data_IF_938764765803
#
_entry.id   IF_938764765803
#
_cell.length_a   1.000
_cell.length_b   1.000
_cell.length_c   1.000
_cell.angle_alpha   90.00
_cell.angle_beta   90.00
_cell.angle_gamma   90.00
#
_symmetry.space_group_name_H-M   'P 1'
#
loop_
_entity.id
_entity.type
_entity.pdbx_description
1 polymer ?
#
# COMPACT_ATOMS: atom_id res chain seq x y z
N UNK A 1 20.48 -5.35 4.41
CA UNK A 1 20.08 -3.79 4.01
C UNK A 1 18.95 -3.10 5.39
N UNK A 2 19.87 -2.21 5.35
CA UNK A 2 19.20 -1.11 6.73
C UNK A 2 17.63 -1.25 6.32
N UNK A 3 16.62 -1.48 8.09
CA UNK A 3 15.42 -1.20 7.83
C UNK A 3 14.83 0.27 7.63
N UNK A 4 13.97 0.54 7.56
CA UNK A 4 12.99 1.87 7.13
C UNK A 4 11.78 1.82 7.77
N UNK A 5 11.53 2.70 8.68
CA UNK A 5 10.44 3.36 9.16
C UNK A 5 9.04 4.18 8.47
N UNK A 6 8.07 3.39 8.24
CA UNK A 6 6.97 4.68 7.65
C UNK A 6 5.69 4.31 8.37
N UNK A 7 5.64 5.41 9.26
CA UNK A 7 4.55 4.97 10.32
C UNK A 7 4.92 3.93 11.60
N UNK A 8 3.97 3.27 11.39
CA UNK A 8 4.24 1.96 12.03
C UNK A 8 4.25 0.85 11.91
N UNK A 9 5.02 0.89 10.22
CA UNK A 9 5.55 -0.19 9.49
C UNK A 9 6.74 -0.26 9.16
N UNK A 10 7.84 -0.74 9.46
CA UNK A 10 8.88 -1.01 9.72
C UNK A 10 9.35 -2.19 7.84
N UNK A 11 9.89 -1.71 6.99
CA UNK A 11 10.12 -2.47 5.76
C UNK A 11 11.58 -2.71 5.59
N UNK A 12 12.17 -3.91 5.52
CA UNK A 12 13.77 -4.16 4.63
C UNK A 12 14.22 -4.66 6.21
N UNK A 13 15.63 -5.23 6.40
CA UNK A 13 16.30 -5.36 6.99
C UNK A 13 15.70 -7.04 7.77
N UNK A 14 15.04 -8.17 7.09
CA UNK A 14 14.43 -9.15 7.50
C UNK A 14 12.95 -8.97 8.24
N UNK A 15 12.45 -7.69 7.94
CA UNK A 15 11.28 -7.59 8.74
C UNK A 15 10.26 -8.48 7.35
N UNK A 16 8.55 -8.63 7.77
CA UNK A 16 7.59 -9.58 7.12
C UNK A 16 7.55 -8.05 6.00
N UNK A 17 6.66 -9.13 4.89
CA UNK A 17 6.55 -8.06 3.48
C UNK A 17 5.54 -7.39 3.86
N UNK A 18 5.60 -6.17 3.11
CA UNK A 18 4.47 -5.21 3.06
C UNK A 18 4.17 -5.25 1.52
N UNK A 19 3.05 -4.85 1.35
CA UNK A 19 2.35 -4.50 0.15
C UNK A 19 1.68 -3.29 0.08
N UNK A 20 2.48 -2.62 -1.30
CA UNK A 20 2.25 -1.57 -2.04
C UNK A 20 1.54 -1.67 -3.02
N UNK A 21 0.34 -0.65 -2.69
CA UNK A 21 -0.48 -1.85 -4.37
C UNK A 21 -1.73 -0.18 -4.16
N UNK A 22 -2.52 -0.59 -5.41
CA UNK A 22 -3.06 0.20 -5.65
C UNK A 22 -3.71 0.68 -6.87
N UNK A 23 -4.57 1.58 -7.41
CA UNK A 23 -4.20 1.51 -8.93
C UNK A 23 -3.43 2.30 -9.82
N UNK A 24 -2.78 2.59 -11.09
CA UNK A 24 -1.98 3.06 -11.60
C UNK A 24 -2.17 4.41 -11.52
N UNK A 25 -2.74 4.94 -11.60
CA UNK A 25 -3.41 6.76 -11.26
C UNK A 25 -4.35 7.28 -10.72
N UNK A 26 -4.53 8.11 -10.31
CA UNK A 26 -5.51 8.04 -9.55
C UNK A 26 -6.70 8.68 -10.43
N UNK A 27 -7.61 8.32 -11.02
CA UNK A 27 -8.37 8.17 -11.81
C UNK A 27 -9.79 9.45 -11.54
N UNK A 28 -10.13 9.12 -10.02
CA UNK A 28 -11.25 9.83 -9.68
C UNK A 28 -10.58 9.09 -8.15
N UNK A 29 -11.42 10.10 -6.63
CA UNK A 29 -11.09 9.98 -5.79
C UNK A 29 -12.03 8.74 -4.79
N UNK A 30 -12.95 8.35 -5.40
CA UNK A 30 -14.11 7.39 -5.29
C UNK A 30 -13.51 5.85 -5.68
N UNK A 31 -13.09 6.35 -6.77
CA UNK A 31 -12.41 4.63 -7.26
C UNK A 31 -10.91 3.81 -6.78
N UNK A 32 -10.04 5.27 -5.91
CA UNK A 32 -9.07 5.61 -5.39
C UNK A 32 -9.23 5.28 -4.02
N UNK A 33 -10.46 5.04 -3.44
CA UNK A 33 -10.77 4.50 -1.68
C UNK A 33 -11.49 3.29 -2.14
N UNK A 34 -12.27 3.00 -3.18
CA UNK A 34 -12.98 1.64 -3.64
C UNK A 34 -12.33 0.34 -3.89
N UNK A 35 -11.29 1.22 -4.56
CA UNK A 35 -9.51 -0.12 -4.92
C UNK A 35 -8.98 0.03 -3.77
N UNK A 36 -8.75 1.17 -3.09
CA UNK A 36 -8.06 1.17 -1.82
C UNK A 36 -8.34 0.41 -0.58
N UNK A 37 -9.98 0.64 -0.45
CA UNK A 37 -10.36 -0.45 0.78
C UNK A 37 -10.72 -1.95 0.56
N UNK A 38 -10.74 -2.26 -0.35
CA UNK A 38 -10.46 -3.82 -0.74
C UNK A 38 -9.49 -4.55 -0.87
N UNK A 39 -8.40 -3.65 -1.27
CA UNK A 39 -6.80 -4.05 -1.03
C UNK A 39 -6.49 -4.48 0.23
N UNK A 40 -6.83 -2.95 1.43
CA UNK A 40 -6.75 -3.42 2.93
C UNK A 40 -7.55 -4.27 3.25
N UNK A 41 -8.54 -4.79 3.09
CA UNK A 41 -9.44 -5.91 3.46
C UNK A 41 -8.90 -7.13 3.31
N UNK A 42 -8.20 -7.28 2.36
CA UNK A 42 -7.46 -8.59 1.62
C UNK A 42 -6.25 -8.48 2.81
N UNK A 43 -5.41 -7.73 2.48
CA UNK A 43 -3.86 -7.34 3.52
C UNK A 43 -4.12 -7.69 4.62
N UNK A 44 -5.32 -7.16 5.28
CA UNK A 44 -5.92 -7.33 6.57
C UNK A 44 -5.77 -8.71 7.28
N UNK A 45 -6.62 -9.43 6.16
CA UNK A 45 -6.99 -11.31 6.34
C UNK A 45 -5.82 -11.76 6.09
N UNK A 46 -5.10 -11.51 5.17
CA UNK A 46 -3.68 -11.92 5.34
C UNK A 46 -2.82 -11.72 6.39
N UNK A 47 -2.76 -10.83 7.26
CA UNK A 47 -2.08 -10.49 7.77
C UNK A 47 -0.37 -9.29 7.50
N UNK A 48 -0.77 -8.77 6.45
CA UNK A 48 0.50 -8.11 5.30
C UNK A 48 0.12 -6.47 5.87
N UNK A 49 1.01 -6.10 5.96
CA UNK A 49 1.03 -4.65 6.13
C UNK A 49 0.86 -3.96 4.94
N UNK A 50 0.48 -2.60 4.82
CA UNK A 50 -0.68 -2.45 3.42
C UNK A 50 -0.31 -1.13 3.19
N UNK A 51 0.06 -0.17 2.48
CA UNK A 51 0.19 1.02 1.74
C UNK A 51 -0.54 1.13 0.33
N UNK A 52 -1.13 2.13 0.37
CA UNK A 52 -1.68 2.51 -0.56
C UNK A 52 -0.99 3.24 -1.50
N UNK A 53 -1.00 2.79 -3.11
CA UNK A 53 0.33 3.98 -3.77
C UNK A 53 -1.07 4.10 -4.99
N UNK A 54 -1.23 5.36 -5.92
CA UNK A 54 -1.32 5.90 -6.99
C UNK A 54 -0.34 6.81 -7.42
N UNK A 55 -0.40 6.74 -8.68
CA UNK A 55 0.56 7.88 -9.21
C UNK A 55 -1.05 9.48 -9.28
N UNK A 56 -0.20 10.14 -9.09
CA UNK A 56 -1.19 11.70 -9.06
C UNK A 56 -0.46 12.10 -10.23
N UNK A 57 0.30 11.93 -11.02
CA UNK A 57 0.59 12.69 -12.09
C UNK A 57 1.52 11.66 -13.09
N UNK A 58 0.95 11.36 -14.74
CA UNK A 58 2.00 10.10 -15.54
C UNK A 58 2.59 11.42 -16.95
N UNK A 59 3.59 11.99 -16.56
CA UNK A 59 4.09 12.25 -17.85
C UNK A 59 4.12 11.52 -18.67
#
# INVERSE_FOLDING_TARGET
MKPVEIGDIVMGGGNPLVLVAGPCVIESEQHLLDVGAAIKRMSRQQGVPFILKSSFDKA
#
